data_IF_830177045514
#
_entry.id   IF_830177045514
#
_cell.length_a   1.000
_cell.length_b   1.000
_cell.length_c   1.000
_cell.angle_alpha   90.00
_cell.angle_beta   90.00
_cell.angle_gamma   90.00
#
_symmetry.space_group_name_H-M   'P 1'
#
loop_
_entity.id
_entity.type
_entity.pdbx_description
1 polymer ?
#
# COMPACT_ATOMS: atom_id res chain seq x y z
N UNK A 1 18.21 1.23 -12.51
CA UNK A 1 17.44 0.91 -11.38
C UNK A 1 16.30 1.84 -11.55
N UNK A 2 14.99 1.94 -11.03
CA UNK A 2 14.14 2.77 -11.79
C UNK A 2 13.73 3.51 -10.19
N UNK A 3 14.10 5.10 -10.41
CA UNK A 3 14.03 5.76 -8.90
C UNK A 3 12.42 5.82 -8.40
N UNK A 4 11.35 5.71 -9.28
CA UNK A 4 10.26 5.61 -8.93
C UNK A 4 9.76 4.22 -8.03
N UNK A 5 9.87 3.20 -8.37
CA UNK A 5 9.94 1.80 -7.59
C UNK A 5 10.18 2.41 -5.98
N UNK A 6 11.59 3.16 -5.71
CA UNK A 6 12.37 3.35 -4.53
C UNK A 6 11.56 4.05 -4.22
N UNK A 7 11.32 5.43 -5.00
CA UNK A 7 10.19 6.09 -4.17
C UNK A 7 9.23 5.56 -3.71
N UNK A 8 8.28 4.74 -4.30
CA UNK A 8 7.08 4.03 -3.45
C UNK A 8 7.46 3.53 -2.49
N UNK A 9 8.41 2.24 -2.65
CA UNK A 9 9.16 1.70 -1.11
C UNK A 9 8.95 2.47 0.36
N UNK A 10 9.80 3.28 -0.49
CA UNK A 10 10.20 4.27 0.99
C UNK A 10 8.94 5.36 1.28
N UNK A 11 8.12 5.13 0.49
CA UNK A 11 6.78 6.22 0.72
C UNK A 11 6.02 4.63 2.08
N UNK A 12 5.88 3.56 1.48
CA UNK A 12 5.07 2.60 2.26
C UNK A 12 5.89 2.02 3.45
N UNK A 13 6.98 2.09 3.56
CA UNK A 13 7.94 2.08 4.42
C UNK A 13 7.29 2.82 5.46
N UNK A 14 7.46 4.06 5.15
CA UNK A 14 7.24 5.30 6.25
C UNK A 14 5.84 5.08 6.42
N UNK A 15 4.30 4.51 5.99
CA UNK A 15 3.68 4.47 6.39
C UNK A 15 3.39 3.12 6.67
N UNK A 16 4.13 2.62 6.99
CA UNK A 16 4.00 1.22 7.68
C UNK A 16 4.52 1.61 9.07
N UNK A 17 5.55 2.44 9.45
CA UNK A 17 6.13 2.49 10.81
C UNK A 17 5.16 3.45 10.93
N UNK A 18 4.73 4.25 10.51
CA UNK A 18 3.64 5.27 11.03
C UNK A 18 2.53 4.66 11.34
N UNK A 19 1.64 4.19 10.42
CA UNK A 19 0.63 3.43 11.09
C UNK A 19 0.90 2.29 11.92
N UNK A 20 1.68 1.16 11.83
CA UNK A 20 1.74 0.02 12.33
C UNK A 20 1.64 0.36 14.36
N UNK A 21 2.07 1.28 14.42
CA UNK A 21 1.58 1.26 16.05
C UNK A 21 0.11 1.67 16.45
N UNK A 22 -0.59 1.76 15.22
CA UNK A 22 -2.50 2.01 15.44
C UNK A 22 -3.21 0.99 15.31
N UNK A 23 -2.54 0.22 14.68
CA UNK A 23 -3.34 -0.61 14.48
C UNK A 23 -3.15 -2.09 15.05
N UNK A 24 -2.84 -1.80 16.15
CA UNK A 24 -2.29 -2.81 17.27
C UNK A 24 -3.09 -4.55 17.24
N UNK A 25 -4.38 -3.82 16.88
CA UNK A 25 -5.44 -5.02 17.67
C UNK A 25 -5.86 -5.89 16.08
N UNK A 26 -5.76 -7.32 16.54
CA UNK A 26 -6.66 -8.71 15.41
C UNK A 26 -7.97 -7.59 14.95
N UNK A 27 -8.18 -8.38 13.66
CA UNK A 27 -9.81 -8.47 12.96
C UNK A 27 -9.56 -7.34 11.81
N UNK A 28 -10.46 -7.72 11.39
CA UNK A 28 -11.01 -7.82 9.56
C UNK A 28 -11.12 -6.31 9.43
N UNK A 29 -11.69 -5.41 9.91
CA UNK A 29 -12.12 -4.20 10.07
C UNK A 29 -10.31 -3.48 10.43
N UNK A 30 -9.65 -3.85 11.92
CA UNK A 30 -8.31 -3.07 11.62
C UNK A 30 -7.57 -3.56 10.90
N UNK A 31 -7.18 -4.12 10.07
CA UNK A 31 -6.72 -4.77 8.58
C UNK A 31 -7.17 -3.97 7.50
N UNK A 32 -8.62 -3.98 6.91
CA UNK A 32 -8.87 -3.45 6.16
C UNK A 32 -8.77 -1.45 6.35
N UNK A 33 -8.35 -0.98 7.55
CA UNK A 33 -8.44 0.38 7.27
C UNK A 33 -6.71 0.52 7.47
N UNK A 34 -5.82 -0.38 8.30
CA UNK A 34 -4.07 -0.54 7.56
C UNK A 34 -4.03 -0.23 6.37
N UNK A 35 -4.74 -1.37 5.84
CA UNK A 35 -4.21 -1.56 4.26
C UNK A 35 -4.95 0.54 3.33
N UNK A 36 -6.20 0.67 4.20
CA UNK A 36 -6.49 1.75 3.37
C UNK A 36 -5.05 2.98 4.07
N UNK A 37 -4.91 3.03 5.25
CA UNK A 37 -3.85 3.79 5.81
C UNK A 37 -2.32 3.53 4.53
N UNK A 38 -2.14 2.89 4.26
CA UNK A 38 -1.40 2.15 3.60
C UNK A 38 -1.42 2.90 1.83
N UNK A 39 -2.40 2.18 1.52
CA UNK A 39 -2.31 2.02 -0.07
C UNK A 39 -2.83 3.24 -0.26
N UNK A 40 -3.86 4.07 0.27
CA UNK A 40 -4.94 4.98 -0.30
C UNK A 40 -3.98 6.34 -0.52
N UNK A 41 -2.89 6.58 0.58
CA UNK A 41 -1.84 7.68 0.21
C UNK A 41 -1.29 7.77 -0.52
N UNK A 42 -0.81 5.91 -1.14
CA UNK A 42 0.28 5.61 -1.98
C UNK A 42 -0.66 5.80 -2.89
N UNK A 43 -1.55 5.66 -3.27
CA UNK A 43 -2.84 5.14 -4.86
C UNK A 43 -2.59 7.16 -5.04
N UNK A 44 -3.19 8.14 -4.21
CA UNK A 44 -3.60 9.28 -4.17
C UNK A 44 -2.08 10.02 -4.82
N UNK A 45 -0.87 10.01 -4.11
CA UNK A 45 0.47 10.46 -4.69
C UNK A 45 0.65 10.13 -6.03
N UNK A 46 0.35 8.71 -6.42
CA UNK A 46 0.29 8.18 -7.86
C UNK A 46 -0.47 9.21 -9.14
N UNK A 47 -1.57 9.57 -8.48
CA UNK A 47 -2.90 10.19 -9.22
C UNK A 47 -1.99 11.29 -9.77
N UNK A 48 -0.70 12.51 -9.10
CA UNK A 48 -0.43 13.40 -9.38
C UNK A 48 0.74 13.05 -9.97
N UNK A 49 1.29 11.83 -10.79
CA UNK A 49 2.56 11.69 -11.05
C UNK A 49 2.69 11.99 -12.19
N UNK A 50 3.96 12.67 -13.85
CA UNK A 50 3.94 12.65 -14.95
C UNK A 50 3.44 11.86 -15.24
N UNK A 51 2.99 12.14 -16.59
CA UNK A 51 2.08 11.19 -17.67
C UNK A 51 3.12 10.06 -17.98
N UNK A 52 4.29 10.39 -17.99
CA UNK A 52 5.30 9.76 -18.60
C UNK A 52 5.89 8.55 -17.48
N UNK A 53 5.39 8.31 -16.54
CA UNK A 53 5.78 7.59 -15.12
C UNK A 53 4.81 6.70 -15.66
N UNK A 54 5.22 4.95 -15.61
CA UNK A 54 4.20 3.86 -16.04
C UNK A 54 3.27 3.32 -14.45
N UNK A 55 2.31 3.08 -14.09
CA UNK A 55 1.42 2.63 -13.18
C UNK A 55 2.10 1.71 -12.77
N UNK A 56 2.14 0.65 -13.51
CA UNK A 56 2.80 -0.63 -12.98
C UNK A 56 3.93 -0.60 -11.89
N UNK A 57 4.67 0.13 -12.40
CA UNK A 57 5.86 0.36 -11.14
C UNK A 57 5.01 0.41 -9.77
N UNK A 58 4.01 1.32 -9.78
CA UNK A 58 3.60 1.75 -8.45
C UNK A 58 2.84 0.40 -7.74
N UNK A 59 2.05 -0.54 -8.36
CA UNK A 59 1.67 -1.48 -8.36
C UNK A 59 2.63 -2.57 -7.95
N UNK A 60 3.54 -2.89 -8.38
CA UNK A 60 4.94 -3.54 -8.00
C UNK A 60 5.43 -3.36 -6.96
N UNK A 61 5.78 -2.14 -6.70
CA UNK A 61 5.91 -0.98 -5.19
C UNK A 61 5.31 -1.95 -4.31
N UNK A 62 4.03 -1.70 -4.42
CA UNK A 62 2.77 -2.00 -3.41
C UNK A 62 2.92 -3.45 -3.06
N UNK A 63 3.07 -4.48 -4.17
CA UNK A 63 2.68 -5.60 -4.03
C UNK A 63 4.30 -6.58 -3.74
N UNK A 64 5.00 -6.27 -3.67
CA UNK A 64 6.40 -6.43 -3.47
C UNK A 64 6.51 -5.96 -1.78
N UNK A 65 6.08 -4.81 -1.46
CA UNK A 65 6.30 -4.31 -0.26
C UNK A 65 5.41 -5.18 0.29
N UNK A 66 4.05 -5.81 -0.16
CA UNK A 66 3.04 -6.45 1.03
C UNK A 66 3.49 -7.87 1.02
N UNK A 67 4.04 -8.22 -0.07
CA UNK A 67 4.71 -9.63 -0.01
C UNK A 67 6.10 -9.65 0.61
N UNK A 68 7.13 -9.18 0.84
CA UNK A 68 7.96 -8.67 2.06
C UNK A 68 7.57 -8.45 3.03
N UNK A 69 6.30 -7.85 3.64
CA UNK A 69 5.91 -7.59 5.09
C UNK A 69 5.57 -8.84 5.57
N UNK A 70 4.81 -9.68 4.74
CA UNK A 70 3.92 -11.31 5.31
C UNK A 70 5.27 -12.02 5.27
N UNK A 71 6.30 -11.83 4.02
CA UNK A 71 7.76 -12.83 4.12
C UNK A 71 8.53 -12.44 5.47
N UNK A 72 8.32 -10.96 6.15
CA UNK A 72 9.41 -10.94 7.34
C UNK A 72 8.80 -11.21 8.44
N UNK A 73 6.97 -11.04 8.41
CA UNK A 73 6.32 -11.28 9.43
C UNK A 73 6.64 -12.91 9.95
N UNK A 74 6.49 -14.01 8.82
CA UNK A 74 7.02 -15.03 8.90
C UNK A 74 8.29 -15.76 9.47
N UNK A 75 8.90 -14.52 8.96
CA UNK A 75 10.36 -14.80 9.78
C UNK A 75 11.03 -14.84 10.99
N UNK A 76 10.06 -13.82 11.63
CA UNK A 76 10.30 -13.40 12.79
C UNK A 76 8.79 -14.10 13.38
N UNK A 77 8.47 -14.90 13.73
CA UNK A 77 7.51 -15.54 13.93
C UNK A 77 6.26 -14.54 13.92
N UNK A 78 5.95 -13.79 13.71
CA UNK A 78 4.89 -12.59 14.24
C UNK A 78 3.51 -13.85 13.44
N UNK A 79 2.68 -13.72 14.42
CA UNK A 79 1.52 -14.80 14.26
C UNK A 79 0.57 -13.94 12.81
N UNK A 80 0.48 -15.08 12.22
CA UNK A 80 -0.48 -14.58 10.87
C UNK A 80 -1.79 -15.17 10.91
N UNK A 81 -2.67 -14.21 11.83
CA UNK A 81 -4.01 -14.96 12.15
C UNK A 81 -4.98 -15.80 11.14
N UNK A 82 -4.86 -15.45 10.22
CA UNK A 82 -5.72 -16.04 8.93
C UNK A 82 -5.52 -15.64 7.52
N UNK A 83 -4.67 -16.87 6.84
CA UNK A 83 -4.53 -16.85 5.09
C UNK A 83 -5.16 -16.22 4.48
N UNK A 84 -7.08 -16.08 5.04
CA UNK A 84 -7.78 -15.28 4.01
C UNK A 84 -7.73 -13.69 4.54
N UNK A 85 -7.23 -13.27 5.48
CA UNK A 85 -6.73 -11.77 5.66
C UNK A 85 -5.76 -11.68 4.70
N UNK A 86 -4.42 -12.30 4.37
CA UNK A 86 -3.20 -12.37 3.47
C UNK A 86 -4.25 -11.93 2.01
N UNK A 87 -5.53 -12.79 1.76
CA UNK A 87 -5.27 -12.86 0.35
C UNK A 87 -6.02 -11.04 0.11
N UNK A 88 -7.15 -11.08 1.65
CA UNK A 88 -7.96 -9.83 1.30
C UNK A 88 -7.03 -8.51 1.22
N UNK A 89 -5.51 -8.87 1.94
CA UNK A 89 -4.46 -7.79 1.58
C UNK A 89 -3.89 -7.62 -0.09
N UNK A 90 -4.17 -8.83 -0.42
CA UNK A 90 -3.73 -8.32 -2.09
C UNK A 90 -4.73 -7.79 -2.60
N UNK A 91 -5.65 -8.25 -2.52
CA UNK A 91 -6.94 -8.06 -2.74
C UNK A 91 -7.10 -5.93 -2.93
N UNK A 92 -7.63 -5.79 -1.88
CA UNK A 92 -7.69 -4.48 -1.34
C UNK A 92 -6.93 -3.57 -1.36
N UNK A 93 -5.33 -4.01 -1.72
CA UNK A 93 -4.37 -3.18 -2.63
C UNK A 93 -4.77 -2.50 -3.89
N UNK A 94 -5.05 -3.42 -4.33
CA UNK A 94 -5.50 -2.96 -5.75
C UNK A 94 -6.86 -2.17 -5.86
N UNK A 95 -7.59 -2.09 -4.91
CA UNK A 95 -9.39 -1.92 -5.20
C UNK A 95 -8.70 -0.49 -4.38
N UNK A 96 -7.64 -0.36 -3.23
CA UNK A 96 -7.55 1.08 -2.36
C UNK A 96 -6.90 1.84 -3.38
N UNK A 97 -6.16 0.81 -4.38
CA UNK A 97 -4.85 1.75 -5.21
C UNK A 97 -5.46 2.45 -5.94
N UNK A 98 -6.47 2.32 -6.72
CA UNK A 98 -7.25 2.40 -7.72
C UNK A 98 -7.74 3.72 -7.27
N UNK A 99 -8.92 3.82 -5.67
CA UNK A 99 -9.36 4.74 -5.00
C UNK A 99 -8.64 6.15 -5.25
N UNK A 100 -7.26 5.69 -4.33
CA UNK A 100 -6.37 6.68 -4.32
C UNK A 100 -6.02 7.49 -5.86
N UNK A 101 -5.76 6.78 -6.40
CA UNK A 101 -5.29 7.42 -8.12
C UNK A 101 -6.53 8.03 -8.19
N UNK A 102 -7.31 7.55 -8.86
CA UNK A 102 -9.09 8.63 -9.03
C UNK A 102 -9.28 9.97 -8.50
N UNK A 103 -8.72 9.65 -6.87
CA UNK A 103 -9.13 11.09 -5.94
C UNK A 103 -7.78 11.94 -6.42
N UNK A 104 -6.41 11.47 -6.23
CA UNK A 104 -5.51 11.97 -6.78
C UNK A 104 -5.37 12.85 -8.31
N UNK A 105 -6.20 12.03 -9.21
CA UNK A 105 -6.33 12.87 -10.56
C UNK A 105 -7.29 13.85 -10.80
N UNK A 106 -8.22 13.62 -9.71
CA UNK A 106 -9.32 14.52 -9.54
C UNK A 106 -8.80 15.80 -9.29
N UNK A 107 -8.23 15.53 -8.02
CA UNK A 107 -7.57 16.59 -7.29
C UNK A 107 -6.26 17.37 -8.20
N UNK A 108 -5.47 16.87 -9.09
CA UNK A 108 -4.57 17.19 -9.80
C UNK A 108 -5.32 17.72 -11.07
N UNK A 109 -6.59 17.90 -11.56
CA UNK A 109 -7.58 18.65 -12.65
C UNK A 109 -8.10 19.60 -12.06
N UNK A 110 -7.97 20.24 -10.93
CA UNK A 110 -8.33 21.12 -10.41
C UNK A 110 -7.37 22.08 -9.94
N UNK A 111 -6.61 22.27 -10.30
CA UNK A 111 -5.01 23.37 -10.31
C UNK A 111 -5.14 23.62 -11.80
#
# INVERSE_FOLDING_TARGET
MNYAFWRYQLILSFLFIFWGEFFVTGGIFNQLAFNFSLFYPLGFLVGYRPKHEDLRIAYLAAFIFNLLSYLIASLVDFPIDSWILVVLDFVSLVVIMNVGMYFGRRAQSKE
#
